data_IF_748243150670
#
_entry.id   IF_748243150670
#
_cell.length_a   1.000
_cell.length_b   1.000
_cell.length_c   1.000
_cell.angle_alpha   90.00
_cell.angle_beta   90.00
_cell.angle_gamma   90.00
#
_symmetry.space_group_name_H-M   'P 1'
#
loop_
_entity.id
_entity.type
_entity.pdbx_description
1 polymer ?
#
# COMPACT_ATOMS: atom_id res chain seq x y z
N UNK A 1 6.34 15.94 7.30
CA UNK A 1 5.00 15.76 8.32
C UNK A 1 4.10 15.11 7.42
N UNK A 2 3.92 13.51 7.38
CA UNK A 2 3.47 12.52 6.70
C UNK A 2 2.09 12.71 6.94
N UNK A 3 0.98 13.09 5.90
CA UNK A 3 -0.38 12.95 6.18
C UNK A 3 -0.28 11.80 4.84
N UNK A 4 -0.52 10.19 5.03
CA UNK A 4 -0.72 8.98 4.38
C UNK A 4 -2.13 8.99 4.23
N UNK A 5 -2.65 10.00 3.33
CA UNK A 5 -4.10 10.15 2.70
C UNK A 5 -3.90 9.53 0.83
N UNK A 6 -4.20 9.07 0.63
CA UNK A 6 -3.84 8.78 -0.58
C UNK A 6 -2.50 7.81 -1.10
N UNK A 7 -1.80 7.46 -0.27
CA UNK A 7 -0.25 6.28 -0.24
C UNK A 7 -0.73 5.42 -0.53
N UNK A 8 -0.21 4.52 -1.70
CA UNK A 8 -1.00 3.32 -1.90
C UNK A 8 0.92 2.58 -2.09
N UNK A 9 1.33 1.74 -0.78
CA UNK A 9 2.21 0.49 -0.88
C UNK A 9 2.36 -0.46 -1.44
N UNK A 10 3.53 -0.71 -2.06
CA UNK A 10 3.87 -1.98 -3.05
C UNK A 10 4.72 -2.58 -2.39
N UNK A 11 4.89 -3.89 -2.08
CA UNK A 11 6.12 -4.18 -1.75
C UNK A 11 6.32 -5.59 -2.83
N UNK A 12 7.39 -5.50 -2.86
CA UNK A 12 7.70 -6.38 -3.99
C UNK A 12 9.03 -8.05 -3.51
N UNK A 13 8.76 -8.68 -3.86
CA UNK A 13 9.85 -9.82 -3.52
C UNK A 13 11.34 -9.42 -3.87
N UNK A 14 11.87 -8.95 -4.83
CA UNK A 14 12.80 -8.61 -5.54
C UNK A 14 13.08 -7.33 -5.45
N UNK A 15 14.35 -6.51 -5.49
CA UNK A 15 14.59 -5.15 -5.60
C UNK A 15 14.57 -5.03 -6.66
N UNK A 16 14.56 -5.49 -7.54
CA UNK A 16 14.85 -5.36 -9.32
C UNK A 16 13.51 -4.88 -10.28
N UNK A 17 12.77 -5.80 -9.21
CA UNK A 17 10.86 -5.72 -9.60
C UNK A 17 10.15 -4.53 -9.63
N UNK A 18 11.03 -3.56 -8.22
CA UNK A 18 10.29 -2.64 -7.60
C UNK A 18 10.95 -1.55 -8.40
N UNK A 19 12.17 -1.33 -8.76
CA UNK A 19 13.31 -0.41 -9.90
C UNK A 19 12.15 -0.55 -11.08
N UNK A 20 12.09 -1.56 -11.61
CA UNK A 20 11.17 -1.63 -12.93
C UNK A 20 9.89 -1.35 -12.93
N UNK A 21 9.08 -1.23 -12.19
CA UNK A 21 7.96 -1.06 -11.68
C UNK A 21 8.23 0.81 -11.45
N UNK A 22 9.07 1.28 -10.80
CA UNK A 22 9.22 2.44 -10.30
C UNK A 22 9.11 3.52 -12.25
N UNK A 23 10.40 2.87 -12.80
CA UNK A 23 10.21 3.57 -14.17
C UNK A 23 9.07 3.27 -14.85
N UNK A 24 8.20 2.01 -14.72
CA UNK A 24 7.24 1.65 -15.72
C UNK A 24 6.10 3.01 -15.13
N UNK A 25 5.76 3.28 -14.00
CA UNK A 25 5.06 4.20 -13.42
C UNK A 25 5.25 5.41 -13.69
N UNK A 26 6.43 5.65 -13.85
CA UNK A 26 7.11 7.33 -14.46
C UNK A 26 6.24 7.76 -15.91
N UNK A 27 5.99 9.15 -15.54
CA UNK A 27 4.76 9.53 -16.73
C UNK A 27 3.59 9.20 -16.84
N UNK A 28 3.35 7.97 -16.29
CA UNK A 28 1.82 7.36 -16.19
C UNK A 28 0.91 8.43 -15.69
N UNK A 29 -0.37 8.24 -16.29
CA UNK A 29 -1.72 9.08 -15.36
C UNK A 29 -2.54 7.76 -15.05
N UNK A 30 -3.37 8.35 -14.18
CA UNK A 30 -4.17 7.50 -13.08
C UNK A 30 -5.38 8.68 -13.20
N UNK A 31 -6.63 8.51 -13.55
CA UNK A 31 -7.78 9.24 -13.29
C UNK A 31 -7.78 10.67 -13.36
N UNK A 32 -6.43 11.15 -14.71
CA UNK A 32 -6.40 12.11 -14.82
C UNK A 32 -5.28 12.89 -14.09
N UNK A 33 -4.54 12.01 -13.21
CA UNK A 33 -3.95 12.95 -12.14
C UNK A 33 -2.08 12.00 -12.51
N UNK A 34 -0.82 12.90 -12.35
CA UNK A 34 0.10 11.92 -12.76
C UNK A 34 0.42 11.46 -11.60
N UNK A 35 1.24 10.23 -11.74
CA UNK A 35 1.05 9.05 -10.73
C UNK A 35 2.75 9.11 -10.79
N UNK A 36 2.93 9.83 -9.01
CA UNK A 36 3.97 10.12 -8.45
C UNK A 36 4.75 8.72 -7.85
N UNK A 37 5.56 7.66 -7.89
CA UNK A 37 5.68 6.52 -7.14
C UNK A 37 7.66 7.17 -6.95
N UNK A 38 7.91 6.55 -5.71
CA UNK A 38 9.21 6.92 -4.66
C UNK A 38 9.45 5.68 -4.20
N UNK A 39 11.29 5.09 -3.79
CA UNK A 39 11.23 4.46 -3.32
C UNK A 39 10.40 4.60 -1.26
N UNK A 40 10.09 3.74 -0.52
CA UNK A 40 9.52 3.70 0.55
C UNK A 40 11.17 3.19 1.50
N UNK A 41 11.39 3.70 2.74
CA UNK A 41 12.26 2.81 3.29
C UNK A 41 11.48 1.47 4.10
N UNK A 42 10.39 1.84 4.32
CA UNK A 42 9.49 0.75 4.92
C UNK A 42 9.98 -0.92 3.96
N UNK A 43 10.17 -1.78 5.28
CA UNK A 43 10.32 -2.86 4.57
C UNK A 43 9.53 -3.94 5.59
N UNK A 44 9.10 -3.49 6.76
CA UNK A 44 8.14 -4.63 7.41
C UNK A 44 6.63 -3.75 7.37
N UNK A 45 5.62 -4.01 6.69
CA UNK A 45 4.43 -3.61 6.95
C UNK A 45 3.61 -3.67 8.03
N UNK A 46 4.53 -4.73 9.14
CA UNK A 46 3.37 -5.38 10.19
C UNK A 46 4.21 -4.22 11.34
N UNK A 47 5.01 -3.83 11.45
CA UNK A 47 5.53 -2.63 12.03
C UNK A 47 4.87 -1.26 12.31
N UNK A 48 4.88 -1.26 11.09
CA UNK A 48 4.31 0.23 10.02
C UNK A 48 2.40 0.30 10.48
N UNK A 49 1.85 -1.21 10.27
CA UNK A 49 0.28 -0.88 10.74
C UNK A 49 0.03 -0.73 11.86
N UNK A 50 -1.08 0.05 11.79
CA UNK A 50 -2.23 0.35 13.14
C UNK A 50 -2.54 -0.78 13.72
N UNK A 51 -2.05 -1.41 14.72
CA UNK A 51 -2.47 -2.52 15.41
C UNK A 51 -4.22 -1.98 15.75
N UNK A 52 -4.16 -0.75 16.64
CA UNK A 52 -5.27 -0.17 16.75
C UNK A 52 -6.57 0.05 15.96
N UNK A 53 -6.32 -0.18 14.70
CA UNK A 53 -7.24 0.41 13.75
C UNK A 53 -7.56 -1.05 13.08
N UNK A 54 -6.57 -2.29 12.69
CA UNK A 54 -7.24 -3.59 12.90
C UNK A 54 -8.67 -3.98 13.94
N UNK A 55 -8.05 -3.46 15.29
CA UNK A 55 -9.28 -3.91 16.46
C UNK A 55 -10.33 -2.86 15.92
N UNK A 56 -10.60 -2.02 15.11
CA UNK A 56 -11.51 -0.89 15.22
C UNK A 56 -11.44 0.40 16.32
N UNK A 57 -10.61 -0.06 16.98
CA UNK A 57 -10.31 1.03 18.16
C UNK A 57 -9.50 2.36 18.30
N UNK A 58 -9.13 2.21 16.90
CA UNK A 58 -8.32 4.05 16.61
C UNK A 58 -8.64 4.81 16.75
N UNK A 59 -8.82 5.69 18.24
CA UNK A 59 -9.46 7.23 17.97
C UNK A 59 -8.37 8.47 17.18
N UNK A 60 -7.46 8.10 16.92
CA UNK A 60 -6.49 8.93 16.36
C UNK A 60 -6.53 9.38 15.30
N UNK A 61 -7.83 8.68 13.92
CA UNK A 61 -8.23 9.24 12.43
C UNK A 61 -6.98 9.94 12.28
N UNK A 62 -6.99 11.15 11.97
CA UNK A 62 -5.88 11.77 10.53
C UNK A 62 -4.58 12.22 11.43
N UNK A 63 -4.63 11.81 13.07
CA UNK A 63 -3.43 11.80 13.48
C UNK A 63 -3.02 10.64 13.36
N UNK A 64 -2.70 9.30 13.20
CA UNK A 64 -2.63 8.33 13.54
C UNK A 64 -1.26 8.18 12.29
N UNK A 65 -0.02 8.46 12.77
CA UNK A 65 1.14 8.18 12.02
C UNK A 65 1.46 6.58 11.47
N UNK A 66 0.63 5.78 11.77
CA UNK A 66 0.93 4.22 11.70
C UNK A 66 -0.38 3.75 10.17
N UNK A 67 0.12 3.29 9.16
CA UNK A 67 -0.89 2.64 8.14
C UNK A 67 -1.99 1.64 8.61
N UNK A 68 -3.25 2.97 8.59
CA UNK A 68 -4.65 2.21 8.43
C UNK A 68 -4.97 1.00 7.17
N UNK A 69 -4.87 0.13 7.24
CA UNK A 69 -4.56 -0.55 5.72
C UNK A 69 -6.31 -1.13 5.58
N UNK A 70 -6.99 -0.57 4.10
CA UNK A 70 -7.56 -0.58 3.99
C UNK A 70 -8.01 -2.37 3.10
N UNK A 71 -8.52 -3.14 3.82
CA UNK A 71 -9.07 -4.83 3.20
C UNK A 71 -9.93 -4.60 1.75
N UNK A 72 -9.21 -5.21 0.83
CA UNK A 72 -10.16 -5.94 -0.18
C UNK A 72 -11.19 -6.34 0.21
N UNK A 73 -12.27 -6.35 -1.05
CA UNK A 73 -13.47 -7.53 -0.61
C UNK A 73 -13.28 -8.85 -0.92
N UNK A 74 -13.91 -9.80 0.17
CA UNK A 74 -13.67 -11.19 -0.12
C UNK A 74 -13.57 -11.57 -1.82
N UNK A 75 -14.08 -11.07 -2.41
CA UNK A 75 -14.56 -11.64 -4.26
C UNK A 75 -13.65 -11.63 -4.67
N UNK A 76 -12.70 -9.85 -4.72
CA UNK A 76 -11.82 -9.41 -5.31
C UNK A 76 -10.58 -10.02 -4.75
N UNK A 77 -10.87 -10.27 -3.66
CA UNK A 77 -9.36 -10.88 -2.97
C UNK A 77 -8.83 -12.82 -4.24
N UNK A 78 -10.39 -12.93 -4.00
CA UNK A 78 -10.47 -14.41 -4.61
C UNK A 78 -10.18 -14.29 -6.28
N UNK A 79 -10.64 -13.35 -7.01
CA UNK A 79 -10.16 -13.20 -8.19
C UNK A 79 -8.78 -12.59 -8.51
N UNK A 80 -7.57 -12.25 -7.58
CA UNK A 80 -6.31 -11.89 -7.49
C UNK A 80 -5.95 -12.76 -6.78
N UNK A 81 -6.39 -13.56 -6.06
CA UNK A 81 -4.82 -14.06 -5.30
C UNK A 81 -5.57 -15.73 -5.31
N UNK A 82 -6.72 -16.20 -5.78
CA UNK A 82 -7.46 -17.30 -5.75
C UNK A 82 -6.40 -18.80 -6.37
N UNK A 83 -5.87 -18.12 -7.09
CA UNK A 83 -4.67 -19.02 -8.00
C UNK A 83 -3.58 -19.49 -7.98
N UNK A 84 -3.66 -19.14 -6.26
CA UNK A 84 -1.64 -19.06 -6.58
C UNK A 84 -2.00 -20.19 -4.65
N UNK A 85 -2.60 -21.26 -4.99
CA UNK A 85 -2.49 -22.37 -4.40
C UNK A 85 -2.19 -23.56 -4.79
N UNK A 86 -0.77 -23.75 -5.26
CA UNK A 86 -0.51 -25.13 -5.87
C UNK A 86 0.83 -25.27 -5.02
#
# INVERSE_FOLDING_TARGET
MFVIIESLYLQFKEEDQAAAALQALQGRFYSGRPIIADFSPVTDFREATCRQYEENSCNRAGYCNLMHVKMIGRDLRRKLFGSDVT
#
